data_IF_895143427095
#
_entry.id   IF_895143427095
#
_cell.length_a   1.000
_cell.length_b   1.000
_cell.length_c   1.000
_cell.angle_alpha   90.00
_cell.angle_beta   90.00
_cell.angle_gamma   90.00
#
_symmetry.space_group_name_H-M   'P 1'
#
loop_
_entity.id
_entity.type
_entity.pdbx_description
1 polymer ?
#
# COMPACT_ATOMS: atom_id res chain seq x y z
N UNK A 1 -25.95 -5.12 9.34
CA UNK A 1 -24.77 -6.43 9.50
C UNK A 1 -23.56 -6.22 9.19
N UNK A 2 -22.79 -6.25 9.90
CA UNK A 2 -21.31 -6.05 9.99
C UNK A 2 -20.98 -7.23 8.01
N UNK A 3 -21.22 -8.40 8.43
CA UNK A 3 -21.19 -8.73 7.05
C UNK A 3 -21.50 -8.13 5.45
N UNK A 4 -22.24 -7.47 5.66
CA UNK A 4 -22.60 -6.93 3.93
C UNK A 4 -21.29 -5.67 3.78
N UNK A 5 -21.25 -5.26 4.93
CA UNK A 5 -19.63 -4.56 4.28
C UNK A 5 -18.57 -5.37 4.04
N UNK A 6 -18.56 -6.33 4.73
CA UNK A 6 -17.23 -6.80 5.14
C UNK A 6 -17.36 -8.30 3.93
N UNK A 7 -18.08 -8.15 3.10
CA UNK A 7 -18.16 -9.49 1.76
C UNK A 7 -17.55 -8.01 0.52
N UNK A 8 -17.21 -6.83 0.84
CA UNK A 8 -16.54 -6.01 0.12
C UNK A 8 -15.02 -6.73 -0.37
N UNK A 9 -14.78 -7.36 0.71
CA UNK A 9 -13.44 -7.49 0.94
C UNK A 9 -12.67 -9.18 0.41
N UNK A 10 -12.63 -9.29 -0.80
CA UNK A 10 -12.51 -10.73 -1.27
C UNK A 10 -11.10 -11.69 -0.51
N UNK A 11 -11.06 -12.86 0.15
CA UNK A 11 -9.90 -13.62 0.55
C UNK A 11 -9.53 -14.04 -0.82
N UNK A 12 -8.13 -14.15 -0.42
CA UNK A 12 -7.28 -15.08 -1.43
C UNK A 12 -7.23 -16.49 -0.63
N UNK A 13 -7.87 -17.66 -1.31
CA UNK A 13 -7.92 -18.92 -1.22
C UNK A 13 -7.34 -19.90 -2.19
N UNK A 14 -6.67 -19.16 -3.26
CA UNK A 14 -5.86 -20.07 -3.96
C UNK A 14 -5.11 -19.53 -5.23
N UNK A 15 -3.87 -19.35 -5.20
CA UNK A 15 -3.01 -18.91 -5.97
C UNK A 15 -1.55 -19.82 -6.00
N UNK A 16 -1.31 -20.07 -7.24
CA UNK A 16 0.02 -20.82 -7.75
C UNK A 16 0.90 -19.98 -7.94
N UNK A 17 1.38 -19.20 -7.04
CA UNK A 17 2.38 -18.12 -7.04
C UNK A 17 3.55 -19.01 -6.95
N UNK A 18 4.66 -19.18 -8.09
CA UNK A 18 6.14 -19.80 -7.94
C UNK A 18 6.76 -18.57 -7.94
N UNK A 19 8.42 -18.51 -6.81
CA UNK A 19 8.90 -17.51 -6.65
C UNK A 19 10.26 -18.15 -7.14
N UNK A 20 11.05 -17.98 -8.30
CA UNK A 20 11.94 -18.54 -8.64
C UNK A 20 13.44 -17.35 -8.47
N UNK A 21 13.87 -18.05 -7.81
CA UNK A 21 15.31 -17.03 -7.67
C UNK A 21 14.91 -15.03 -7.07
N UNK A 22 14.19 -15.10 -6.19
CA UNK A 22 13.63 -14.14 -5.83
C UNK A 22 12.75 -13.06 -6.79
N UNK A 23 12.23 -14.13 -7.99
CA UNK A 23 11.38 -12.78 -8.66
C UNK A 23 10.15 -13.88 -9.18
N UNK A 24 9.31 -12.95 -9.11
CA UNK A 24 7.50 -14.02 -9.37
C UNK A 24 7.12 -12.78 -10.54
N UNK A 25 6.53 -14.43 -11.67
CA UNK A 25 6.18 -13.46 -12.66
C UNK A 25 4.73 -12.58 -12.72
N UNK A 26 4.52 -11.34 -13.11
CA UNK A 26 3.31 -10.36 -12.79
C UNK A 26 2.18 -11.01 -13.32
N UNK A 27 2.09 -11.91 -14.13
CA UNK A 27 1.20 -13.00 -14.97
C UNK A 27 0.70 -13.82 -13.96
N UNK A 28 1.55 -13.94 -13.27
CA UNK A 28 0.89 -14.91 -11.96
C UNK A 28 -0.81 -14.05 -11.27
N UNK A 29 -0.87 -13.28 -11.51
CA UNK A 29 -2.50 -12.01 -10.90
C UNK A 29 -2.73 -11.74 -11.32
N UNK A 30 -2.99 -12.33 -12.71
CA UNK A 30 -3.64 -11.73 -13.56
C UNK A 30 -5.37 -12.38 -13.53
N UNK A 31 -5.35 -13.18 -12.24
CA UNK A 31 -6.92 -13.61 -11.78
C UNK A 31 -6.96 -12.75 -10.41
N UNK A 32 -6.29 -12.03 -9.91
CA UNK A 32 -6.39 -11.27 -8.79
C UNK A 32 -7.94 -10.20 -8.41
N UNK A 33 -8.77 -10.53 -7.74
CA UNK A 33 -9.81 -9.19 -8.00
C UNK A 33 -9.22 -7.99 -7.20
N UNK A 34 -10.29 -7.03 -7.63
CA UNK A 34 -10.02 -6.19 -6.67
C UNK A 34 -10.89 -6.07 -5.14
N UNK A 35 -10.75 -5.33 -4.41
CA UNK A 35 -11.30 -5.80 -2.99
C UNK A 35 -10.78 -7.12 -2.34
N UNK A 36 -9.90 -7.86 -2.86
CA UNK A 36 -9.09 -8.93 -2.68
C UNK A 36 -8.11 -8.25 -1.10
N UNK A 37 -8.05 -9.48 -0.02
CA UNK A 37 -6.81 -9.23 0.46
C UNK A 37 -5.95 -9.48 0.51
N UNK A 38 -4.75 -8.72 0.15
CA UNK A 38 -3.45 -9.40 -0.19
C UNK A 38 -2.03 -9.14 0.71
N UNK A 39 -2.75 -9.12 2.14
CA UNK A 39 -1.50 -9.37 2.96
C UNK A 39 -1.75 -7.90 4.03
N UNK A 40 -0.50 -7.93 4.42
CA UNK A 40 -1.35 -6.72 5.78
C UNK A 40 0.13 -5.95 5.74
N UNK A 41 0.10 -4.77 6.40
CA UNK A 41 1.15 -3.80 6.41
C UNK A 41 1.59 -3.36 7.98
N UNK A 42 2.55 -3.58 8.55
CA UNK A 42 3.25 -3.09 9.84
C UNK A 42 3.96 -2.38 9.80
N UNK A 43 3.86 -0.93 10.94
CA UNK A 43 4.26 0.34 11.04
C UNK A 43 4.66 -0.04 12.78
N UNK A 44 5.92 -0.04 12.89
CA UNK A 44 6.11 0.32 14.14
C UNK A 44 5.01 -0.83 15.08
N UNK A 45 4.56 -1.13 16.05
CA UNK A 45 3.83 -2.07 16.37
C UNK A 45 2.46 -2.26 16.18
N UNK A 46 2.14 -1.63 15.21
CA UNK A 46 0.59 -1.28 14.49
C UNK A 46 0.35 -2.21 13.17
N UNK A 47 -0.45 -2.88 13.12
CA UNK A 47 -0.78 -3.42 11.31
C UNK A 47 -2.10 -3.30 10.57
N UNK A 48 -2.43 -3.31 9.67
CA UNK A 48 -3.60 -3.35 8.86
C UNK A 48 -3.41 -4.07 7.88
N UNK A 49 -4.46 -4.59 7.74
CA UNK A 49 -5.03 -5.69 6.26
C UNK A 49 -4.65 -4.00 4.73
N UNK A 50 -4.36 -5.23 3.86
CA UNK A 50 -3.46 -4.28 2.86
C UNK A 50 -4.62 -5.13 1.64
N UNK A 51 -5.24 -4.10 1.23
CA UNK A 51 -6.33 -4.49 0.14
C UNK A 51 -6.49 -4.18 -1.21
N UNK A 52 -6.38 -4.78 -2.40
CA UNK A 52 -6.29 -4.51 -3.37
C UNK A 52 -7.11 -3.58 -4.05
N UNK A 53 -6.83 -2.52 -4.34
CA UNK A 53 -7.89 -1.82 -5.49
C UNK A 53 -9.07 -1.55 -4.85
N UNK A 54 -9.20 -1.13 -3.52
CA UNK A 54 -10.13 -1.49 -2.05
C UNK A 54 -10.84 -0.15 -3.01
N UNK A 55 -12.59 -0.91 -2.90
CA UNK A 55 -13.50 0.26 -3.30
C UNK A 55 -13.50 1.55 -1.30
N UNK A 56 -13.52 2.18 -2.07
CA UNK A 56 -13.23 3.12 -0.92
C UNK A 56 -14.73 3.07 0.40
N UNK A 57 -15.60 2.95 0.10
CA UNK A 57 -16.90 2.32 1.07
C UNK A 57 -16.23 2.19 2.26
N UNK A 58 -15.76 1.03 2.32
CA UNK A 58 -15.24 0.44 3.69
C UNK A 58 -13.70 0.43 4.03
N UNK A 59 -12.98 1.74 3.58
CA UNK A 59 -11.63 1.70 3.80
C UNK A 59 -11.43 1.89 5.00
N UNK A 60 -12.31 1.58 6.14
CA UNK A 60 -11.72 2.14 7.86
C UNK A 60 -10.94 0.89 8.17
N UNK A 61 -9.83 1.26 8.50
CA UNK A 61 -8.60 0.45 9.10
C UNK A 61 -8.14 -1.06 8.65
N UNK A 62 -7.40 0.11 7.57
CA UNK A 62 -7.31 -0.75 6.39
C UNK A 62 -6.01 0.18 5.39
N UNK A 63 -5.10 -0.62 4.85
CA UNK A 63 -4.78 -0.03 3.86
C UNK A 63 -4.99 -0.24 2.06
N UNK A 64 -5.45 0.57 1.39
CA UNK A 64 -5.87 0.37 0.42
C UNK A 64 -5.19 0.39 -0.89
N UNK A 65 -4.21 -0.21 -1.82
CA UNK A 65 -3.74 -0.05 -3.45
C UNK A 65 -4.31 0.83 -3.96
N UNK A 66 -4.07 1.66 -4.55
CA UNK A 66 -4.99 2.59 -5.32
C UNK A 66 -5.14 1.65 -6.61
N UNK A 67 -6.41 2.35 -7.38
CA UNK A 67 -6.10 2.01 -9.04
C UNK A 67 -5.19 2.17 -9.47
N UNK A 68 -4.33 1.76 -10.42
CA UNK A 68 -2.94 2.00 -11.07
C UNK A 68 -1.80 1.74 -10.55
N UNK A 69 -1.93 1.83 -8.99
CA UNK A 69 -0.49 1.59 -8.94
C UNK A 69 0.18 0.13 -8.70
N UNK A 70 1.07 0.07 -8.75
CA UNK A 70 2.09 -1.13 -8.59
C UNK A 70 1.97 -1.96 -7.62
N UNK A 71 1.94 -3.08 -7.20
CA UNK A 71 2.15 -4.39 -6.46
C UNK A 71 3.27 -4.04 -5.78
N UNK A 72 3.17 -4.31 -4.00
CA UNK A 72 4.41 -4.66 -3.47
C UNK A 72 5.66 -5.45 -4.31
N UNK A 73 6.65 -5.58 -4.25
CA UNK A 73 7.87 -5.63 -5.03
C UNK A 73 7.48 -5.53 -6.30
N UNK A 74 6.70 -4.62 -6.75
CA UNK A 74 6.73 -4.39 -8.75
C UNK A 74 7.58 -3.49 -8.81
N UNK A 75 8.17 -3.58 -9.86
CA UNK A 75 8.79 -1.71 -10.41
C UNK A 75 7.61 -0.72 -10.36
N UNK A 76 8.21 0.27 -10.21
CA UNK A 76 7.07 1.81 -9.71
C UNK A 76 7.14 1.79 -8.53
N UNK A 77 5.23 2.34 -8.33
CA UNK A 77 5.36 3.06 -6.75
C UNK A 77 3.94 2.60 -6.82
N UNK A 78 4.17 1.81 -5.27
CA UNK A 78 2.99 0.65 -4.79
C UNK A 78 2.14 2.21 -3.82
N UNK A 79 0.98 2.71 -4.32
CA UNK A 79 0.25 3.84 -3.24
C UNK A 79 -0.63 2.86 -2.62
N UNK A 80 -0.39 2.83 -1.26
CA UNK A 80 -1.55 2.66 -0.35
C UNK A 80 -2.04 3.77 0.62
N UNK A 81 -3.17 3.98 0.92
CA UNK A 81 -4.03 5.13 1.75
C UNK A 81 -4.50 4.51 2.49
N UNK A 82 -4.30 5.02 3.79
CA UNK A 82 -5.54 5.09 4.95
C UNK A 82 -6.03 6.14 5.32
N UNK A 83 -7.32 5.89 5.49
CA UNK A 83 -7.82 7.00 6.08
C UNK A 83 -7.38 7.63 7.56
N UNK A 84 -8.04 8.68 7.44
CA UNK A 84 -7.54 10.22 8.36
C UNK A 84 -7.56 9.34 9.72
N UNK A 85 -8.69 8.81 10.30
CA UNK A 85 -8.99 7.91 11.54
C UNK A 85 -7.99 6.98 11.64
N UNK A 86 -7.23 6.28 10.45
CA UNK A 86 -6.63 5.24 11.01
C UNK A 86 -4.91 6.00 10.58
N UNK A 87 -4.88 7.18 10.43
CA UNK A 87 -2.95 7.92 10.17
C UNK A 87 -2.46 7.85 11.14
N UNK A 88 -2.76 7.74 12.24
CA UNK A 88 -1.73 7.83 13.31
C UNK A 88 -0.82 6.73 13.06
N UNK A 89 -1.40 5.55 12.01
CA UNK A 89 -0.24 4.37 11.91
C UNK A 89 0.95 4.77 11.13
N UNK A 90 0.88 5.94 10.32
CA UNK A 90 2.21 6.34 9.95
C UNK A 90 2.30 7.27 9.96
N UNK A 91 1.93 8.00 10.62
CA UNK A 91 2.23 9.92 11.51
C UNK A 91 3.32 9.30 12.41
N UNK A 92 3.38 8.13 13.32
CA UNK A 92 4.79 7.94 14.59
C UNK A 92 5.94 6.97 13.64
N UNK A 93 5.98 6.97 12.47
CA UNK A 93 7.03 6.52 11.89
C UNK A 93 7.67 7.72 11.34
N UNK A 94 8.87 7.43 11.30
CA UNK A 94 10.65 8.21 11.39
C UNK A 94 11.00 7.77 10.34
N UNK A 95 11.77 8.43 9.33
CA UNK A 95 12.88 8.16 8.74
C UNK A 95 14.00 7.44 8.98
N UNK A 96 14.14 6.14 8.37
CA UNK A 96 14.83 5.00 8.68
C UNK A 96 14.20 4.08 9.36
N UNK A 97 12.84 4.35 9.60
CA UNK A 97 12.21 3.17 10.27
C UNK A 97 11.89 2.00 8.85
N UNK A 98 11.02 0.87 9.78
CA UNK A 98 11.10 -0.28 8.71
C UNK A 98 9.66 -0.31 8.27
N UNK A 99 9.24 -0.17 7.21
CA UNK A 99 7.68 -0.67 7.03
C UNK A 99 7.81 -2.67 6.28
N UNK A 100 7.03 -3.81 7.41
CA UNK A 100 7.24 -4.85 6.90
C UNK A 100 5.61 -5.18 6.22
N UNK A 101 5.47 -5.63 4.92
CA UNK A 101 4.51 -6.06 3.98
C UNK A 101 4.67 -7.29 3.86
N UNK A 102 3.44 -8.11 4.71
CA UNK A 102 3.49 -9.17 4.59
C UNK A 102 2.43 -10.22 3.88
N UNK A 103 2.47 -10.48 2.42
CA UNK A 103 1.34 -10.54 1.42
C UNK A 103 1.48 -12.11 0.93
N UNK A 104 0.66 -12.75 0.51
CA UNK A 104 0.28 -13.94 0.23
C UNK A 104 1.38 -14.44 -0.92
N UNK A 105 2.13 -14.14 -1.37
CA UNK A 105 3.27 -14.22 -2.61
C UNK A 105 4.82 -13.89 -2.00
N UNK A 106 4.92 -13.13 -0.86
CA UNK A 106 6.03 -12.47 -0.31
C UNK A 106 5.81 -11.91 1.25
N UNK A 107 7.21 -11.97 1.81
CA UNK A 107 6.85 -10.82 3.06
C UNK A 107 8.39 -9.83 2.11
N UNK A 108 8.20 -8.44 2.53
CA UNK A 108 8.55 -7.46 2.33
C UNK A 108 9.06 -7.07 3.48
N UNK A 109 10.05 -6.11 3.45
CA UNK A 109 11.06 -4.89 3.83
C UNK A 109 11.12 -3.90 3.33
N UNK A 110 10.15 -2.61 3.68
CA UNK A 110 10.65 -1.18 2.98
C UNK A 110 11.29 -0.52 4.04
N UNK A 111 12.57 0.36 3.57
CA UNK A 111 13.24 1.30 4.43
C UNK A 111 12.27 2.59 4.43
N UNK A 112 11.89 3.64 5.40
CA UNK A 112 11.21 4.91 4.79
C UNK A 112 12.18 5.95 4.44
N UNK A 113 12.49 6.20 3.66
CA UNK A 113 13.29 7.55 2.63
C UNK A 113 13.06 8.96 3.95
N UNK A 114 11.70 9.08 3.16
CA UNK A 114 11.41 10.55 3.60
C UNK A 114 9.91 10.37 4.23
N UNK A 115 9.52 11.77 5.01
CA UNK A 115 8.17 11.56 5.35
C UNK A 115 8.19 13.84 4.82
N UNK A 116 7.34 13.91 4.21
CA UNK A 116 6.38 15.01 4.57
C UNK A 116 4.94 15.01 3.97
N UNK A 117 4.61 16.58 3.52
CA UNK A 117 3.18 16.87 3.20
C UNK A 117 3.44 17.41 1.71
N UNK A 118 2.60 16.34 1.11
CA UNK A 118 2.05 16.86 -0.54
C UNK A 118 0.80 18.04 -0.88
N UNK A 119 1.04 18.73 -1.50
CA UNK A 119 0.11 19.84 -1.34
C UNK A 119 -1.04 19.56 -2.32
N UNK A 120 -0.72 18.86 -3.12
CA UNK A 120 -1.91 18.39 -4.27
C UNK A 120 -1.71 16.79 -4.61
N UNK A 121 -2.79 16.60 -5.70
CA UNK A 121 -2.51 14.94 -6.27
C UNK A 121 -1.13 15.08 -7.22
N UNK A 122 -0.76 16.30 -7.79
CA UNK A 122 0.17 16.38 -8.56
C UNK A 122 1.91 16.04 -7.70
N UNK A 123 2.12 16.26 -6.56
CA UNK A 123 2.88 15.89 -5.61
C UNK A 123 3.19 14.39 -5.30
N UNK A 124 1.75 14.39 -4.88
CA UNK A 124 1.38 12.63 -4.48
C UNK A 124 1.91 12.11 -5.20
N UNK A 125 1.56 12.25 -6.70
CA UNK A 125 1.63 10.74 -7.72
C UNK A 125 3.38 10.91 -7.77
N UNK A 126 3.33 12.20 -7.83
CA UNK A 126 5.37 11.67 -7.76
C UNK A 126 6.60 11.60 -6.71
N UNK A 127 6.04 11.08 -5.80
CA UNK A 127 6.11 10.85 -4.23
C UNK A 127 7.50 9.38 -4.37
N UNK A 128 7.17 9.27 -5.56
CA UNK A 128 8.06 7.88 -5.57
C UNK A 128 8.79 7.90 -6.76
N UNK A 129 8.77 9.06 -7.70
CA UNK A 129 9.65 9.21 -8.53
C UNK A 129 11.06 8.89 -8.44
N UNK A 130 11.58 8.53 -9.41
CA UNK A 130 13.20 8.21 -9.60
C UNK A 130 13.22 6.99 -8.90
N UNK A 131 12.61 5.93 -8.04
CA UNK A 131 12.77 4.75 -7.28
C UNK A 131 12.12 3.74 -8.16
N UNK A 132 13.46 2.57 -7.87
CA UNK A 132 12.79 1.51 -8.91
C UNK A 132 11.54 0.64 -8.51
N UNK A 133 11.52 0.64 -6.54
CA UNK A 133 10.00 -0.06 -6.13
C UNK A 133 9.93 0.05 -4.83
N UNK A 134 9.14 1.59 -5.26
CA UNK A 134 9.00 2.31 -3.91
C UNK A 134 7.67 2.14 -3.21
N UNK A 135 7.27 2.34 -2.14
CA UNK A 135 6.05 2.17 -1.53
C UNK A 135 5.82 3.55 -0.91
N UNK A 136 4.45 3.93 -0.87
CA UNK A 136 4.11 5.44 -0.76
C UNK A 136 3.03 4.76 0.15
N UNK A 137 2.73 5.37 1.73
CA UNK A 137 2.05 5.17 2.45
C UNK A 137 1.25 6.78 2.58
N UNK A 138 0.10 6.71 2.18
CA UNK A 138 -0.26 8.17 2.63
C UNK A 138 -1.96 8.22 2.90
N UNK A 139 -1.97 9.62 3.88
CA UNK A 139 -3.51 9.74 4.19
C UNK A 139 -3.88 11.42 3.79
N UNK A 140 -5.21 11.35 3.09
CA UNK A 140 -5.75 12.34 2.93
C UNK A 140 -5.70 13.10 4.34
N UNK A 141 -5.35 14.63 4.46
CA UNK A 141 -5.14 15.73 5.18
C UNK A 141 -6.29 16.59 5.16
N UNK A 142 -6.64 16.15 3.91
CA UNK A 142 -7.43 17.89 3.65
C UNK A 142 -8.49 18.36 4.14
N UNK A 143 -8.42 19.59 4.91
CA UNK A 143 -9.28 20.38 5.49
C UNK A 143 -10.62 21.11 5.02
N UNK A 144 -11.81 20.83 5.69
CA UNK A 144 -12.95 21.85 5.16
C UNK A 144 -13.04 21.39 3.29
N UNK A 145 -14.26 21.94 2.73
CA UNK A 145 -14.69 21.40 1.66
C UNK A 145 -14.22 22.62 0.65
N UNK A 146 -13.10 21.95 -0.24
CA UNK A 146 -12.22 22.69 -1.64
C UNK A 146 -11.47 23.54 -1.14
N UNK A 147 -10.84 23.74 0.12
CA UNK A 147 -9.91 24.37 0.56
C UNK A 147 -8.53 23.97 0.31
N UNK A 148 -8.02 23.02 0.22
CA UNK A 148 -7.31 22.59 -0.02
C UNK A 148 -6.59 21.28 -0.03
N UNK A 149 -6.02 20.23 -0.57
CA UNK A 149 -5.66 19.18 -1.19
C UNK A 149 -4.50 18.88 0.48
N UNK A 150 -4.29 18.76 0.97
CA UNK A 150 -2.99 18.29 1.46
C UNK A 150 -2.89 16.59 1.86
N UNK A 151 -1.74 16.16 1.28
CA UNK A 151 -1.72 14.54 1.96
C UNK A 151 -0.79 14.44 2.78
N UNK A 152 -0.81 13.45 3.94
CA UNK A 152 0.54 13.37 4.52
C UNK A 152 1.50 12.04 4.15
N UNK A 153 2.72 12.07 3.60
CA UNK A 153 3.27 11.24 2.50
C UNK A 153 4.36 10.58 3.35
N UNK A 154 4.64 9.13 3.45
CA UNK A 154 5.62 8.25 3.38
C UNK A 154 5.97 7.72 2.55
N UNK A 155 7.33 7.58 2.40
CA UNK A 155 8.24 7.45 0.70
C UNK A 155 9.26 6.14 1.49
N UNK A 156 8.75 5.40 0.91
CA UNK A 156 9.70 3.79 1.46
C UNK A 156 10.69 3.46 0.29
N UNK A 157 11.66 2.49 0.02
CA UNK A 157 12.29 2.05 -0.56
C UNK A 157 12.08 0.48 -0.17
N UNK A 158 11.75 -0.70 -1.26
CA UNK A 158 12.65 -1.82 -0.95
C UNK A 158 13.46 -2.66 -0.79
N UNK A 159 13.94 -3.03 0.80
CA UNK A 159 14.84 -3.71 1.49
C UNK A 159 14.91 -4.89 0.63
N UNK A 160 14.29 -5.67 1.13
CA UNK A 160 14.23 -7.54 1.29
C UNK A 160 12.69 -7.35 0.39
N UNK A 161 12.62 -8.67 -0.36
CA UNK A 161 11.26 -9.61 -0.82
C UNK A 161 11.72 -9.63 -1.92
N UNK A 162 10.44 -10.49 -2.64
CA UNK A 162 10.51 -10.93 -3.78
C UNK A 162 10.06 -9.92 -5.13
N UNK A 163 11.04 -10.31 -5.74
CA UNK A 163 10.82 -8.84 -7.42
C UNK A 163 9.32 -9.53 -8.08
N UNK A 164 8.63 -8.26 -8.54
CA UNK A 164 7.21 -8.94 -9.28
C UNK A 164 7.97 -8.36 -10.41
N UNK A 165 7.71 -9.06 -11.42
CA UNK A 165 8.39 -9.02 -12.94
C UNK A 165 7.74 -8.98 -13.65
N UNK A 166 7.58 -8.17 -15.07
CA UNK A 166 6.68 -8.33 -15.80
C UNK A 166 7.24 -9.63 -16.58
#
# INVERSE_FOLDING_TARGET
MAAEQGKQVNEITSFDIKEENGNIKKSSFNKLENNSVIGKISVGDESLPLIYKADKVNANERFNINIGSSLPGEIGTCFAEVYKNNSAKIKLASEGDTINIDTFYSSYEYTIKSIYTAHNKHELKNAGAGLSRALVLYTDNSVGAGISNEYYVCVAVMKSGAKVNA
#
